data_IF_929648313847
#
_entry.id   IF_929648313847
#
_cell.length_a   1.000
_cell.length_b   1.000
_cell.length_c   1.000
_cell.angle_alpha   90.00
_cell.angle_beta   90.00
_cell.angle_gamma   90.00
#
_symmetry.space_group_name_H-M   'P 1'
#
loop_
_entity.id
_entity.type
_entity.pdbx_description
1 polymer ?
#
# COMPACT_ATOMS: atom_id res chain seq x y z
N UNK A 1 19.15 5.73 5.88
CA UNK A 1 18.64 3.84 6.27
C UNK A 1 19.02 3.56 7.85
N UNK A 2 20.24 3.19 7.88
CA UNK A 2 20.72 2.92 9.30
C UNK A 2 20.37 3.71 10.83
N UNK A 3 20.13 4.95 10.06
CA UNK A 3 20.19 5.65 11.16
C UNK A 3 18.74 6.41 11.41
N UNK A 4 17.60 5.96 10.32
CA UNK A 4 16.12 5.68 10.64
C UNK A 4 15.47 4.65 11.52
N UNK A 5 16.00 3.43 11.48
CA UNK A 5 15.80 2.55 13.04
C UNK A 5 16.37 2.71 14.31
N UNK A 6 16.75 3.67 14.44
CA UNK A 6 17.11 3.80 16.30
C UNK A 6 16.01 4.90 16.58
N UNK A 7 15.01 5.30 16.11
CA UNK A 7 14.02 6.08 16.97
C UNK A 7 12.67 5.93 17.00
N UNK A 8 12.40 4.82 16.61
CA UNK A 8 11.04 3.82 16.80
C UNK A 8 11.08 3.51 18.21
N UNK A 9 10.31 4.41 18.87
CA UNK A 9 9.48 3.55 19.79
C UNK A 9 10.62 2.80 20.83
N UNK A 10 10.49 3.08 22.39
CA UNK A 10 11.39 1.92 23.12
C UNK A 10 10.56 0.52 23.85
N UNK A 11 9.81 0.46 22.80
CA UNK A 11 9.12 -0.79 23.41
C UNK A 11 8.97 -2.00 22.19
N UNK A 12 9.42 -1.37 20.90
CA UNK A 12 10.08 -2.42 19.66
C UNK A 12 11.22 -2.08 19.08
N UNK A 13 12.40 -2.86 19.67
CA UNK A 13 13.50 -2.69 18.98
C UNK A 13 13.03 -3.99 17.87
N UNK A 14 13.04 -3.32 16.96
CA UNK A 14 13.14 -3.94 15.29
C UNK A 14 14.17 -4.71 15.05
N UNK A 15 14.13 -5.99 15.45
CA UNK A 15 14.96 -7.03 15.16
C UNK A 15 15.04 -7.39 13.81
N UNK A 16 16.08 -6.38 12.85
CA UNK A 16 15.70 -6.91 11.58
C UNK A 16 16.11 -8.39 11.00
N UNK A 17 16.93 -8.76 11.98
CA UNK A 17 17.10 -10.79 11.32
C UNK A 17 16.22 -11.30 11.42
N UNK A 18 15.11 -11.19 12.83
CA UNK A 18 13.81 -11.51 12.74
C UNK A 18 13.07 -11.40 11.56
N UNK A 19 12.88 -10.19 10.80
CA UNK A 19 12.35 -9.68 9.64
C UNK A 19 13.04 -10.49 8.37
N UNK A 20 14.24 -10.43 8.31
CA UNK A 20 14.78 -11.24 6.83
C UNK A 20 14.19 -12.63 7.37
N UNK A 21 14.46 -13.50 8.55
CA UNK A 21 14.10 -14.82 8.86
C UNK A 21 12.88 -14.81 8.54
N UNK A 22 11.74 -14.21 8.85
CA UNK A 22 10.51 -14.35 8.54
C UNK A 22 10.01 -14.60 6.77
N UNK A 23 10.58 -13.28 6.24
CA UNK A 23 10.63 -13.18 4.46
C UNK A 23 11.42 -14.90 3.82
N UNK A 24 12.61 -15.04 4.45
CA UNK A 24 13.12 -16.31 3.93
C UNK A 24 12.14 -17.45 4.40
N UNK A 25 11.86 -17.46 5.18
CA UNK A 25 11.03 -18.88 5.96
C UNK A 25 9.91 -18.84 4.81
N UNK A 26 9.21 -17.52 4.81
CA UNK A 26 7.97 -17.48 3.90
C UNK A 26 8.07 -17.86 2.01
N UNK A 27 9.83 -17.51 1.95
CA UNK A 27 9.90 -17.66 0.48
C UNK A 27 10.55 -18.65 0.49
N UNK A 28 10.80 -19.79 1.45
CA UNK A 28 11.35 -21.17 1.09
C UNK A 28 9.74 -21.63 1.34
N UNK A 29 8.87 -21.48 1.67
CA UNK A 29 7.45 -22.28 1.86
C UNK A 29 7.12 -22.20 0.29
N UNK A 30 7.01 -21.19 -0.44
CA UNK A 30 6.96 -21.09 -1.72
C UNK A 30 7.51 -22.14 -2.47
N UNK A 31 9.03 -22.26 -2.52
CA UNK A 31 9.70 -22.52 -2.95
C UNK A 31 9.55 -24.41 -3.23
N UNK A 32 9.16 -24.80 -1.36
CA UNK A 32 8.84 -25.81 -1.47
C UNK A 32 7.50 -26.39 -1.88
N UNK A 33 6.62 -25.50 -1.83
CA UNK A 33 5.27 -26.40 -2.63
C UNK A 33 5.27 -25.66 -4.22
N UNK A 34 6.03 -25.16 -4.47
CA UNK A 34 6.23 -25.18 -6.45
C UNK A 34 6.85 -26.60 -6.55
N UNK A 35 8.03 -27.34 -5.89
CA UNK A 35 8.66 -28.43 -5.85
C UNK A 35 7.75 -29.09 -6.21
N UNK A 36 6.65 -29.25 -4.74
CA UNK A 36 5.58 -30.27 -4.88
C UNK A 36 5.04 -30.90 -5.59
N UNK A 37 4.50 -29.23 -5.97
CA UNK A 37 4.01 -29.18 -7.47
C UNK A 37 4.09 -29.58 -8.73
N UNK A 38 5.32 -29.63 -8.89
CA UNK A 38 6.65 -29.72 -10.04
C UNK A 38 6.40 -28.62 -11.19
N UNK A 39 5.83 -27.47 -10.35
CA UNK A 39 6.35 -26.19 -10.98
C UNK A 39 7.58 -25.98 -11.42
N UNK A 40 7.67 -24.93 -12.55
CA UNK A 40 8.91 -24.64 -13.17
C UNK A 40 9.21 -23.23 -12.13
N UNK A 41 10.80 -23.25 -11.41
CA UNK A 41 10.57 -22.26 -10.05
C UNK A 41 11.23 -21.49 -11.00
N UNK A 42 11.08 -21.16 -12.41
CA UNK A 42 11.09 -19.92 -13.30
C UNK A 42 10.27 -18.81 -14.03
N UNK A 43 9.30 -20.02 -13.78
CA UNK A 43 7.70 -19.18 -14.44
C UNK A 43 7.47 -18.02 -13.57
N UNK A 44 7.50 -17.12 -13.73
CA UNK A 44 6.93 -16.11 -13.19
C UNK A 44 5.61 -15.83 -12.91
N UNK A 45 4.70 -16.46 -13.47
CA UNK A 45 2.90 -16.59 -13.01
C UNK A 45 2.89 -17.67 -12.01
N UNK A 46 4.02 -18.76 -11.93
CA UNK A 46 3.63 -19.87 -11.16
C UNK A 46 4.55 -19.48 -9.82
N UNK A 47 5.38 -18.82 -9.45
CA UNK A 47 6.23 -18.08 -8.75
C UNK A 47 4.46 -16.90 -7.95
N UNK A 48 4.17 -16.03 -9.02
CA UNK A 48 2.83 -15.19 -8.11
C UNK A 48 2.12 -16.11 -7.09
N UNK A 49 1.83 -17.01 -8.34
CA UNK A 49 0.42 -18.03 -8.02
C UNK A 49 1.02 -18.98 -6.27
N UNK A 50 2.13 -19.04 -6.05
CA UNK A 50 2.74 -19.47 -4.82
C UNK A 50 2.43 -18.94 -3.33
N UNK A 51 3.08 -17.50 -4.11
CA UNK A 51 2.59 -16.21 -3.05
C UNK A 51 1.48 -15.97 -2.76
N UNK A 52 0.51 -15.88 -4.07
CA UNK A 52 -0.90 -15.52 -3.73
C UNK A 52 -1.48 -16.78 -2.61
N UNK A 53 -1.00 -18.12 -2.84
CA UNK A 53 -1.91 -19.06 -2.37
C UNK A 53 -0.86 -19.42 -1.02
N UNK A 54 -0.01 -18.57 -0.70
CA UNK A 54 0.74 -18.62 1.08
C UNK A 54 0.17 -17.72 1.01
N UNK A 55 -0.28 -16.74 1.05
CA UNK A 55 -0.68 -15.89 1.71
C UNK A 55 -2.25 -15.29 1.72
N UNK A 56 -3.11 -16.62 1.18
CA UNK A 56 -4.65 -16.61 0.98
C UNK A 56 -5.07 -18.09 1.45
N UNK A 57 -4.36 -18.82 1.26
CA UNK A 57 -4.70 -20.08 1.76
C UNK A 57 -4.15 -21.00 3.04
N UNK A 58 -4.79 -21.98 3.34
CA UNK A 58 -4.26 -22.75 4.17
C UNK A 58 -3.54 -24.23 3.85
N UNK A 59 -2.40 -24.07 3.81
CA UNK A 59 -1.11 -24.77 3.12
C UNK A 59 -0.62 -25.56 4.02
N UNK A 60 -0.68 -27.19 3.86
CA UNK A 60 0.41 -28.32 3.92
C UNK A 60 1.33 -28.09 3.21
N UNK A 61 3.15 -27.74 3.82
CA UNK A 61 3.72 -27.66 3.00
C UNK A 61 4.91 -28.96 3.71
N UNK A 62 5.02 -29.74 2.88
CA UNK A 62 6.11 -30.48 3.02
C UNK A 62 7.85 -29.98 3.08
N UNK A 63 8.33 -30.28 4.24
CA UNK A 63 9.75 -29.82 4.29
C UNK A 63 11.23 -30.87 3.48
N UNK A 64 11.61 -30.23 2.37
CA UNK A 64 11.92 -30.92 1.37
C UNK A 64 13.21 -32.14 2.57
N UNK A 65 13.60 -32.42 2.28
CA UNK A 65 14.61 -34.04 2.86
C UNK A 65 13.69 -34.39 3.82
N UNK A 66 12.88 -34.24 4.46
CA UNK A 66 12.36 -34.92 6.00
C UNK A 66 10.66 -35.20 5.86
N UNK A 67 10.00 -35.86 6.48
CA UNK A 67 8.99 -36.06 7.03
C UNK A 67 7.97 -35.26 7.41
N UNK A 68 8.96 -33.52 7.93
CA UNK A 68 7.85 -32.98 8.39
C UNK A 68 6.84 -32.20 7.47
N UNK A 69 5.48 -31.43 7.66
CA UNK A 69 4.66 -31.04 7.09
C UNK A 69 4.43 -29.82 8.12
N UNK A 70 4.85 -28.83 7.77
CA UNK A 70 4.21 -27.56 8.25
C UNK A 70 2.65 -26.84 7.66
N UNK A 71 1.90 -27.01 8.37
CA UNK A 71 0.71 -26.10 8.28
C UNK A 71 1.31 -24.40 8.38
N UNK A 72 0.64 -24.08 7.46
CA UNK A 72 0.61 -22.12 7.18
C UNK A 72 -0.48 -21.79 6.93
N UNK A 73 -1.23 -20.91 7.69
CA UNK A 73 -2.60 -20.18 7.33
C UNK A 73 -2.49 -19.28 6.90
N UNK A 74 -3.24 -18.74 6.23
CA UNK A 74 -3.28 -17.39 5.67
C UNK A 74 -3.44 -15.82 6.11
N UNK A 75 -3.01 -15.01 5.37
CA UNK A 75 -3.13 -13.62 6.09
C UNK A 75 -4.56 -13.70 6.54
N UNK A 76 -4.78 -12.47 7.43
CA UNK A 76 -6.28 -12.05 8.40
C UNK A 76 -6.27 -10.47 7.40
N UNK A 77 -7.33 -10.38 7.22
CA UNK A 77 -7.75 -8.59 7.33
C UNK A 77 -7.68 -7.69 8.68
N UNK A 78 -7.32 -6.67 8.78
CA UNK A 78 -7.45 -5.86 9.67
C UNK A 78 -8.41 -4.91 10.17
N UNK A 79 -10.19 -5.75 9.94
CA UNK A 79 -11.38 -5.21 10.44
C UNK A 79 -11.54 -3.95 11.08
N UNK A 80 -10.97 -4.80 12.33
CA UNK A 80 -11.55 -3.91 13.85
C UNK A 80 -10.12 -2.19 13.44
N UNK A 81 -8.97 -2.29 12.87
CA UNK A 81 -8.20 -0.97 12.89
C UNK A 81 -8.14 -0.65 11.32
N UNK A 82 -8.91 -0.60 9.97
CA UNK A 82 -8.56 -0.89 8.82
C UNK A 82 -7.63 0.17 8.36
N UNK A 83 -7.46 1.56 9.09
CA UNK A 83 -7.09 2.35 8.61
C UNK A 83 -6.08 2.85 9.70
N UNK A 84 -5.62 2.20 10.78
CA UNK A 84 -4.20 2.29 11.06
C UNK A 84 -5.28 4.13 12.74
N UNK A 85 -6.27 3.78 12.58
CA UNK A 85 -6.71 5.47 13.75
C UNK A 85 -6.08 4.37 15.58
N UNK A 86 -6.42 3.63 15.23
CA UNK A 86 -6.45 2.92 16.94
C UNK A 86 -4.84 2.56 17.12
N UNK A 87 -4.11 2.08 15.77
CA UNK A 87 -2.40 2.02 15.96
C UNK A 87 -1.94 2.35 15.07
N UNK A 88 -1.25 3.43 14.66
CA UNK A 88 -0.70 3.67 13.25
C UNK A 88 0.31 2.28 12.89
N UNK A 89 0.97 1.49 13.75
CA UNK A 89 2.38 0.44 12.91
C UNK A 89 1.05 -0.39 12.56
N UNK A 90 0.24 -0.83 12.91
CA UNK A 90 -1.08 -1.83 12.29
C UNK A 90 -0.64 -2.13 10.86
N UNK A 91 -0.39 -0.79 10.06
CA UNK A 91 -0.37 -0.83 8.47
C UNK A 91 1.32 -1.47 8.17
N UNK A 92 1.95 -1.31 9.10
CA UNK A 92 3.68 -2.17 8.94
C UNK A 92 3.15 -3.62 8.68
N UNK A 93 4.47 -4.01 7.72
CA UNK A 93 4.98 -5.24 7.29
C UNK A 93 5.04 -6.05 8.45
N UNK A 94 5.98 -5.17 9.39
CA UNK A 94 6.24 -5.82 10.45
C UNK A 94 5.23 -6.40 11.57
N UNK A 95 4.58 -5.68 11.38
CA UNK A 95 3.41 -6.27 12.47
C UNK A 95 2.63 -7.26 11.81
N UNK A 96 2.38 -6.94 10.62
CA UNK A 96 1.70 -7.98 9.73
C UNK A 96 2.56 -9.78 9.73
N UNK A 97 3.99 -9.67 9.74
CA UNK A 97 4.81 -10.91 10.04
C UNK A 97 4.10 -11.43 11.40
N UNK A 98 4.11 -10.15 12.58
CA UNK A 98 4.06 -11.27 13.60
C UNK A 98 3.23 -11.51 14.18
N UNK A 99 1.67 -10.70 13.73
CA UNK A 99 0.43 -11.41 14.28
C UNK A 99 -0.27 -11.69 12.89
N UNK A 100 0.35 -12.12 12.09
CA UNK A 100 -0.40 -12.72 10.66
C UNK A 100 -1.83 -11.87 10.05
N UNK A 101 -1.56 -10.96 10.56
CA UNK A 101 -3.08 -9.46 10.46
C UNK A 101 -2.32 -8.04 10.05
N UNK A 102 -3.17 -7.66 8.79
CA UNK A 102 -2.57 -6.38 8.17
C UNK A 102 -3.44 -5.79 7.09
N UNK A 103 -3.41 -5.23 6.48
CA UNK A 103 -4.14 -4.01 5.95
C UNK A 103 -3.98 -4.35 4.35
N UNK A 104 -4.88 -3.25 3.38
CA UNK A 104 -4.43 -3.12 2.29
C UNK A 104 -3.23 -2.39 2.00
N UNK A 105 -2.54 -1.59 2.43
CA UNK A 105 -1.36 -1.70 2.76
C UNK A 105 -0.07 -2.23 3.00
N UNK A 106 -0.12 -3.14 4.20
CA UNK A 106 1.40 -4.07 3.99
C UNK A 106 1.09 -5.70 3.42
N UNK A 107 -0.01 -5.75 2.87
CA UNK A 107 -0.57 -7.35 2.10
C UNK A 107 0.31 -6.99 1.20
N UNK A 108 0.10 -6.33 -0.06
CA UNK A 108 0.69 -5.85 -1.02
C UNK A 108 2.23 -5.75 -0.80
N UNK A 109 2.63 -5.19 0.00
CA UNK A 109 4.00 -4.70 0.28
C UNK A 109 4.59 -6.23 0.73
N UNK A 110 3.88 -6.98 1.73
CA UNK A 110 4.74 -8.18 1.70
C UNK A 110 4.76 -9.31 0.31
N UNK A 111 3.72 -9.12 -0.17
CA UNK A 111 3.68 -10.00 -1.36
C UNK A 111 4.77 -9.33 -2.28
N UNK A 112 4.93 -7.88 -2.26
CA UNK A 112 6.22 -7.29 -3.53
C UNK A 112 7.51 -7.83 -3.27
N UNK A 113 7.59 -7.92 -1.63
CA UNK A 113 8.94 -8.29 -1.04
C UNK A 113 9.56 -9.80 -1.29
N UNK A 114 8.34 -10.65 -0.91
CA UNK A 114 8.30 -12.26 -1.96
C UNK A 114 8.68 -12.28 -3.20
N UNK A 115 7.96 -12.08 -3.89
CA UNK A 115 7.88 -11.71 -5.24
C UNK A 115 9.65 -11.44 -5.70
N UNK A 116 10.62 -9.96 -5.41
CA UNK A 116 11.59 -9.62 -5.45
C UNK A 116 12.67 -10.81 -5.04
N UNK A 117 11.97 -11.79 -3.86
CA UNK A 117 12.85 -12.73 -3.16
C UNK A 117 12.63 -14.00 -4.38
N UNK A 118 11.62 -14.34 -4.74
CA UNK A 118 11.56 -15.52 -5.86
C UNK A 118 12.36 -14.81 -7.17
N UNK A 119 12.26 -13.54 -7.62
CA UNK A 119 12.54 -13.25 -9.18
C UNK A 119 11.48 -13.27 -9.98
N UNK A 120 10.04 -13.49 -9.35
CA UNK A 120 8.70 -12.74 -9.53
C UNK A 120 8.15 -11.28 -10.04
N UNK A 121 8.12 -11.40 -11.22
CA UNK A 121 7.79 -9.50 -11.37
C UNK A 121 6.48 -9.23 -11.15
N UNK A 122 5.87 -8.42 -9.96
CA UNK A 122 4.55 -7.96 -9.16
C UNK A 122 5.11 -6.79 -9.52
N UNK A 123 3.69 -5.75 -9.18
CA UNK A 123 3.48 -4.47 -8.73
C UNK A 123 2.54 -4.05 -7.82
N UNK A 124 3.06 -2.87 -7.26
CA UNK A 124 1.79 -2.39 -6.36
C UNK A 124 0.98 -1.60 -7.35
N UNK A 125 -0.33 -1.23 -6.83
CA UNK A 125 -1.33 -0.73 -7.94
C UNK A 125 -2.29 0.20 -6.83
N UNK A 126 -2.52 1.21 -7.49
CA UNK A 126 -3.99 2.00 -6.16
C UNK A 126 -5.00 2.24 -6.57
N UNK A 127 -5.77 2.32 -6.16
CA UNK A 127 -7.29 2.83 -6.12
C UNK A 127 -7.32 3.72 -4.96
N UNK A 128 -8.59 4.46 -4.95
CA UNK A 128 -8.97 5.70 -3.46
C UNK A 128 -8.83 4.39 -2.59
N UNK A 129 -8.01 5.21 -1.43
CA UNK A 129 -7.80 4.93 -0.18
C UNK A 129 -7.30 3.07 -0.18
N UNK A 130 -7.07 2.30 -0.81
CA UNK A 130 -6.99 1.28 -1.51
C UNK A 130 -5.72 1.20 -2.38
N UNK A 131 -4.86 -0.16 -1.65
CA UNK A 131 -3.89 -0.81 -2.81
C UNK A 131 -3.81 -2.24 -2.63
N UNK A 132 -3.41 -2.87 -3.98
CA UNK A 132 -3.54 -4.49 -4.28
C UNK A 132 -2.34 -4.99 -5.06
N UNK A 133 -2.12 -6.26 -5.90
CA UNK A 133 -1.18 -6.25 -6.12
C UNK A 133 -1.43 -6.21 -7.78
N UNK A 134 -0.64 -6.03 -8.97
CA UNK A 134 -0.59 -6.60 -10.07
C UNK A 134 -0.01 -7.16 -10.75
N UNK A 135 0.14 -8.87 -11.14
CA UNK A 135 0.43 -9.37 -11.72
C UNK A 135 0.66 -9.59 -13.51
N UNK A 136 1.44 -9.89 -14.51
CA UNK A 136 1.34 -10.08 -15.94
C UNK A 136 1.80 -11.41 -16.30
N UNK A 137 0.86 -12.04 -16.81
CA UNK A 137 1.19 -13.48 -17.83
C UNK A 137 1.79 -13.55 -18.54
N UNK A 138 3.06 -14.67 -19.13
CA UNK A 138 3.64 -14.49 -20.22
C UNK A 138 3.13 -13.92 -21.83
N UNK A 139 1.82 -14.03 -21.26
CA UNK A 139 0.81 -13.34 -22.75
C UNK A 139 0.75 -11.88 -22.61
N UNK A 140 1.61 -11.22 -21.46
CA UNK A 140 0.70 -9.80 -21.36
C UNK A 140 -0.65 -9.57 -20.89
N UNK A 141 -1.68 -10.88 -20.17
CA UNK A 141 -2.53 -10.56 -19.86
C UNK A 141 -2.19 -9.90 -18.27
N UNK A 142 -2.84 -9.02 -17.46
CA UNK A 142 -2.70 -8.77 -16.38
C UNK A 142 -4.38 -9.27 -15.45
N UNK A 143 -3.52 -9.50 -14.42
CA UNK A 143 -4.98 -10.03 -13.17
C UNK A 143 -4.27 -8.88 -11.95
N UNK A 144 -5.15 -8.86 -10.78
CA UNK A 144 -5.10 -7.67 -9.92
C UNK A 144 -5.50 -8.51 -8.37
N UNK A 145 -4.37 -9.16 -7.67
CA UNK A 145 -4.28 -9.99 -6.58
C UNK A 145 -4.95 -8.72 -5.78
N UNK A 146 -6.08 -9.20 -4.82
CA UNK A 146 -6.67 -8.71 -3.94
C UNK A 146 -6.53 -9.31 -2.64
N UNK A 147 -5.57 -9.14 -1.93
CA UNK A 147 -4.97 -9.84 -0.75
C UNK A 147 -6.13 -9.80 0.34
N UNK A 148 -6.73 -8.63 0.75
CA UNK A 148 -7.95 -8.33 1.62
C UNK A 148 -8.99 -8.97 1.47
N UNK A 149 -9.43 -9.68 0.30
CA UNK A 149 -10.55 -10.65 -0.11
C UNK A 149 -10.07 -11.66 -0.50
N UNK A 150 -8.75 -12.06 -0.49
CA UNK A 150 -8.37 -13.62 -1.09
C UNK A 150 -8.71 -13.88 -2.57
N UNK A 151 -8.82 -12.92 -3.39
CA UNK A 151 -9.36 -12.70 -4.73
C UNK A 151 -8.97 -12.39 -5.74
N UNK A 152 -9.15 -12.65 -7.38
CA UNK A 152 -8.35 -11.96 -8.22
C UNK A 152 -9.87 -11.29 -8.51
N UNK A 153 -9.05 -10.50 -9.09
CA UNK A 153 -10.66 -9.19 -9.36
C UNK A 153 -10.31 -8.52 -10.98
N UNK A 154 -11.32 -8.00 -11.65
CA UNK A 154 -10.87 -7.95 -12.91
C UNK A 154 -11.17 -5.93 -12.81
N UNK A 155 -10.30 -5.43 -13.20
CA UNK A 155 -10.48 -4.03 -13.41
C UNK A 155 -11.43 -3.44 -13.30
N UNK A 156 -13.08 -3.90 -13.99
CA UNK A 156 -14.01 -3.72 -14.32
C UNK A 156 -14.67 -3.63 -12.63
N UNK A 157 -14.29 -4.63 -11.96
CA UNK A 157 -14.16 -4.96 -10.14
C UNK A 157 -14.03 -3.39 -9.55
N UNK A 158 -12.81 -2.61 -9.71
CA UNK A 158 -12.74 -1.80 -9.08
C UNK A 158 -13.18 -0.69 -9.75
N UNK A 159 -13.15 -0.36 -11.04
CA UNK A 159 -14.16 0.49 -11.87
C UNK A 159 -15.29 0.86 -11.23
N UNK A 160 -16.04 -0.01 -10.94
CA UNK A 160 -17.52 -0.21 -10.41
C UNK A 160 -17.58 -0.23 -8.63
N UNK A 161 -17.01 -0.14 -7.99
CA UNK A 161 -16.89 -0.49 -6.56
C UNK A 161 -15.97 0.12 -5.75
N UNK A 162 -15.16 0.84 -6.33
CA UNK A 162 -14.28 1.96 -6.07
C UNK A 162 -14.50 3.39 -7.16
N UNK A 163 -14.31 4.32 -6.45
CA UNK A 163 -14.81 5.51 -6.85
C UNK A 163 -14.11 6.48 -7.70
N UNK A 164 -14.00 5.51 -8.64
CA UNK A 164 -13.03 6.11 -9.98
C UNK A 164 -13.13 6.92 -10.86
N UNK A 165 -13.15 8.06 -11.17
CA UNK A 165 -13.33 8.79 -12.53
C UNK A 165 -12.42 8.39 -13.62
N UNK A 166 -13.38 7.97 -14.72
CA UNK A 166 -12.06 7.99 -16.01
C UNK A 166 -10.24 8.79 -16.05
N UNK A 167 -11.35 10.29 -16.04
CA UNK A 167 -10.19 11.48 -15.47
C UNK A 167 -8.79 10.81 -15.25
N UNK A 168 -8.99 10.38 -13.78
CA UNK A 168 -7.85 9.57 -12.68
C UNK A 168 -7.22 8.04 -13.24
N UNK A 169 -7.78 7.62 -14.34
CA UNK A 169 -7.38 6.78 -15.07
C UNK A 169 -6.82 7.42 -15.88
N UNK A 170 -7.00 8.21 -16.71
CA UNK A 170 -6.57 8.62 -17.76
C UNK A 170 -5.19 9.49 -17.46
N UNK A 171 -4.96 10.11 -16.58
CA UNK A 171 -3.68 10.32 -15.78
C UNK A 171 -2.67 9.59 -14.55
N UNK A 172 -3.41 8.61 -14.78
CA UNK A 172 -2.23 7.99 -14.00
C UNK A 172 -2.43 7.74 -12.72
N UNK A 173 -3.08 8.04 -11.74
CA UNK A 173 -3.41 8.58 -10.36
C UNK A 173 -3.77 6.73 -9.78
N UNK A 174 -4.83 5.73 -10.32
CA UNK A 174 -4.93 4.86 -10.00
C UNK A 174 -4.57 3.64 -11.57
N UNK A 175 -5.00 2.26 -10.54
CA UNK A 175 -5.27 1.05 -11.61
C UNK A 175 -3.43 0.83 -12.31
N UNK A 176 -2.63 1.30 -12.22
CA UNK A 176 -1.79 1.68 -12.94
C UNK A 176 -0.70 0.88 -11.93
N UNK A 177 0.47 0.03 -12.75
CA UNK A 177 1.17 -1.10 -11.97
C UNK A 177 2.25 0.00 -11.92
N UNK A 178 2.96 0.24 -10.66
CA UNK A 178 3.65 1.54 -9.89
C UNK A 178 4.94 0.73 -10.35
N UNK A 179 6.30 1.36 -11.08
CA UNK A 179 7.49 1.27 -10.65
C UNK A 179 7.92 0.81 -9.36
N UNK A 180 9.19 0.24 -9.52
CA UNK A 180 9.61 0.00 -8.25
C UNK A 180 10.32 1.41 -7.52
N UNK A 181 10.74 2.36 -7.89
CA UNK A 181 10.72 3.58 -7.45
C UNK A 181 9.37 4.35 -7.34
N UNK A 182 8.48 4.42 -8.01
CA UNK A 182 7.21 4.87 -7.91
C UNK A 182 7.11 4.23 -5.91
N UNK A 183 7.10 2.49 -6.37
CA UNK A 183 6.65 2.13 -5.05
C UNK A 183 7.62 3.11 -3.59
N UNK A 184 8.80 2.76 -4.35
CA UNK A 184 9.66 3.66 -2.87
C UNK A 184 9.06 5.07 -2.47
N UNK A 185 8.94 5.51 -3.40
CA UNK A 185 8.34 7.28 -3.27
C UNK A 185 7.14 7.33 -2.76
N UNK A 186 5.60 6.02 -2.99
CA UNK A 186 4.84 6.21 -2.21
C UNK A 186 5.32 5.84 -0.61
N UNK A 187 5.84 4.67 -0.57
CA UNK A 187 6.73 4.26 1.02
C UNK A 187 7.43 5.96 1.86
N UNK A 188 7.90 6.77 0.70
CA UNK A 188 8.46 7.94 1.85
C UNK A 188 7.09 9.17 1.85
N UNK A 189 6.36 9.40 0.58
CA UNK A 189 4.71 9.88 1.28
C UNK A 189 4.46 8.93 2.65
N UNK A 190 3.94 7.95 3.14
CA UNK A 190 3.57 7.50 3.95
C UNK A 190 4.46 7.43 5.47
N UNK A 191 5.69 7.83 4.97
CA UNK A 191 6.68 8.14 5.79
C UNK A 191 6.86 9.72 6.24
N UNK A 192 6.43 10.08 5.67
CA UNK A 192 5.94 11.38 5.86
C UNK A 192 5.11 11.33 6.81
N UNK A 193 3.62 10.99 5.82
CA UNK A 193 2.19 10.86 6.93
C UNK A 193 2.26 10.43 8.12
N UNK A 194 3.36 9.23 9.09
CA UNK A 194 3.67 8.74 10.29
C UNK A 194 4.21 10.18 10.76
N UNK A 195 4.91 10.40 10.29
CA UNK A 195 5.94 11.50 11.30
C UNK A 195 4.70 13.24 11.57
N UNK A 196 3.79 13.45 11.16
CA UNK A 196 2.97 14.24 10.74
C UNK A 196 1.86 13.67 11.90
N UNK A 197 1.26 12.34 11.97
CA UNK A 197 0.68 12.14 13.27
C UNK A 197 1.35 12.05 14.43
N UNK A 198 2.70 11.49 14.37
CA UNK A 198 3.32 11.18 15.30
C UNK A 198 4.06 12.68 16.81
N UNK A 199 4.06 13.43 15.60
CA UNK A 199 5.35 14.33 15.76
C UNK A 199 4.43 15.93 15.45
N UNK A 200 3.95 15.73 14.52
CA UNK A 200 2.59 17.20 14.63
C UNK A 200 3.51 17.38 12.68
N UNK A 201 3.20 19.04 12.51
CA UNK A 201 4.00 19.68 11.39
C UNK A 201 5.16 19.71 11.79
N UNK A 202 6.09 18.85 10.67
CA UNK A 202 7.56 19.10 11.01
C UNK A 202 8.13 19.03 9.56
N UNK A 203 9.46 19.96 9.03
CA UNK A 203 10.03 20.21 7.82
C UNK A 203 10.32 18.77 7.00
N UNK A 204 10.52 17.64 8.01
CA UNK A 204 11.15 16.52 7.11
C UNK A 204 9.56 16.13 6.56
N UNK A 205 8.86 16.38 6.90
CA UNK A 205 7.73 15.78 6.24
C UNK A 205 8.12 16.41 4.69
N UNK A 206 8.04 17.88 4.40
CA UNK A 206 8.24 18.20 3.42
C UNK A 206 9.45 17.55 2.23
N UNK A 207 10.44 17.61 3.26
CA UNK A 207 11.81 16.38 2.75
C UNK A 207 10.96 14.90 2.04
N UNK A 208 10.44 14.48 2.79
CA UNK A 208 9.60 13.46 2.62
C UNK A 208 8.69 13.75 1.18
N UNK A 209 8.40 14.23 1.29
CA UNK A 209 7.40 14.62 -0.15
C UNK A 209 8.08 14.85 -1.04
N UNK A 210 9.08 15.94 -1.18
CA UNK A 210 9.61 16.75 -2.40
C UNK A 210 10.42 15.40 -2.99
N UNK A 211 11.21 14.76 -2.13
CA UNK A 211 11.60 13.50 -2.51
C UNK A 211 10.79 12.79 -3.17
N UNK A 212 9.68 12.26 -2.60
CA UNK A 212 8.79 11.26 -3.49
C UNK A 212 8.55 11.95 -4.33
N UNK A 213 7.90 13.05 -4.70
CA UNK A 213 7.59 13.95 -5.83
C UNK A 213 8.67 13.45 -6.82
N UNK A 214 10.13 13.72 -6.72
CA UNK A 214 10.90 13.38 -7.78
C UNK A 214 10.61 11.93 -8.67
N UNK A 215 10.58 10.98 -7.96
CA UNK A 215 10.07 9.11 -8.45
C UNK A 215 8.82 9.44 -8.46
N UNK A 216 7.67 10.08 -8.41
CA UNK A 216 6.10 9.97 -8.43
C UNK A 216 5.17 10.91 -8.33
N UNK A 217 5.57 11.90 -9.65
CA UNK A 217 5.02 12.75 -9.67
C UNK A 217 3.13 13.11 -9.96
N UNK A 218 3.14 11.92 -9.87
CA UNK A 218 1.35 10.88 -10.10
C UNK A 218 0.83 11.01 -8.82
N UNK A 219 1.78 10.48 -7.86
CA UNK A 219 0.90 10.11 -6.46
C UNK A 219 0.42 11.58 -5.90
N UNK A 220 -1.16 11.01 -5.75
CA UNK A 220 -2.41 12.18 -5.69
C UNK A 220 -1.93 12.39 -3.72
N UNK A 221 -1.41 11.60 -3.12
CA UNK A 221 -1.73 11.19 -1.96
C UNK A 221 -0.36 12.14 -1.33
N UNK A 222 0.72 12.31 -2.32
CA UNK A 222 1.59 13.25 -1.91
C UNK A 222 1.15 14.61 -1.84
N UNK A 223 0.84 14.88 -2.93
CA UNK A 223 0.33 16.49 -3.82
C UNK A 223 -1.25 16.51 -2.56
N UNK A 224 -1.60 15.94 -2.18
CA UNK A 224 -2.73 16.12 -1.31
C UNK A 224 -1.84 16.44 0.18
N UNK A 225 -0.88 16.06 0.83
CA UNK A 225 -0.16 16.29 1.60
C UNK A 225 0.70 17.77 1.86
N UNK A 226 1.10 17.23 1.07
CA UNK A 226 2.03 18.70 0.73
C UNK A 226 1.07 20.34 0.53
N UNK A 227 -0.09 19.94 0.32
CA UNK A 227 -0.60 20.95 -0.23
C UNK A 227 -1.81 21.53 1.29
N UNK A 228 -2.10 20.08 1.99
CA UNK A 228 -2.40 20.29 3.19
C UNK A 228 -1.45 21.37 4.64
N UNK A 229 0.14 20.64 4.15
CA UNK A 229 1.24 21.42 4.95
C UNK A 229 1.70 22.81 4.53
N UNK A 230 1.14 23.19 3.03
CA UNK A 230 1.75 24.80 2.83
C UNK A 230 0.18 25.30 3.11
N UNK A 231 -0.79 25.24 2.92
CA UNK A 231 -2.05 25.61 3.27
C UNK A 231 -2.40 25.97 5.19
N UNK A 232 -1.31 24.83 5.78
CA UNK A 232 -1.35 25.41 7.24
C UNK A 232 -0.17 26.42 7.67
N UNK A 233 0.81 26.55 7.16
CA UNK A 233 2.35 27.43 7.21
C UNK A 233 1.84 28.53 6.24
N UNK A 234 0.66 28.48 5.30
CA UNK A 234 0.09 29.96 4.56
C UNK A 234 -0.54 30.71 6.12
N UNK A 235 -1.38 29.74 6.57
CA UNK A 235 -2.51 30.60 7.45
C UNK A 235 -1.87 30.83 8.72
N UNK A 236 -0.52 30.18 8.83
CA UNK A 236 -0.41 30.38 10.20
C UNK A 236 0.68 31.57 10.23
N UNK A 237 1.47 31.74 9.16
CA UNK A 237 2.13 32.88 8.85
C UNK A 237 1.36 34.02 8.59
N UNK A 238 0.55 33.88 7.61
CA UNK A 238 -0.50 35.29 7.94
C UNK A 238 -0.93 35.58 8.97
N UNK A 239 -1.52 34.83 10.13
CA UNK A 239 -1.98 35.26 11.51
C UNK A 239 -0.40 35.32 12.12
N UNK A 240 0.36 35.16 12.32
CA UNK A 240 1.45 35.63 12.96
C UNK A 240 2.24 37.25 12.58
N UNK A 241 1.81 37.49 11.05
CA UNK A 241 2.70 38.64 10.12
C UNK A 241 1.01 39.70 10.52
N UNK A 242 -0.04 38.98 10.87
CA UNK A 242 -1.42 40.04 10.72
C UNK A 242 -1.56 40.38 9.35
N UNK A 243 -1.08 39.52 8.48
CA UNK A 243 -1.61 39.96 7.05
C UNK A 243 -2.66 38.90 6.25
N UNK A 244 -3.83 39.26 6.86
CA UNK A 244 -5.08 38.50 6.57
C UNK A 244 -5.17 38.47 4.93
N UNK A 245 -4.99 39.44 4.42
CA UNK A 245 -4.98 39.38 2.66
C UNK A 245 -3.94 38.56 2.03
N UNK A 246 -3.94 38.41 1.22
CA UNK A 246 -2.64 37.16 0.49
C UNK A 246 -1.90 38.82 -0.49
N UNK A 247 -2.36 39.84 -1.00
CA UNK A 247 -1.26 41.03 -1.22
C UNK A 247 -0.65 41.58 -0.06
N UNK A 248 -1.44 41.55 1.22
CA UNK A 248 -0.27 42.15 2.56
C UNK A 248 0.51 40.91 2.80
N UNK A 249 0.11 39.73 2.47
CA UNK A 249 1.19 38.85 2.87
C UNK A 249 2.67 38.76 1.77
N UNK A 250 2.31 39.31 0.82
CA UNK A 250 3.09 39.40 -0.53
C UNK A 250 4.08 40.35 -0.23
N UNK A 251 3.21 41.75 0.19
CA UNK A 251 4.18 43.12 0.85
C UNK A 251 4.86 42.68 2.24
N UNK A 252 4.88 42.23 2.60
CA UNK A 252 5.33 42.36 4.17
C UNK A 252 6.65 40.77 3.80
N UNK A 253 6.05 39.64 3.20
CA UNK A 253 7.02 38.67 2.95
C UNK A 253 7.15 38.33 2.20
N UNK A 254 7.50 38.50 0.85
CA UNK A 254 7.60 37.70 -0.69
C UNK A 254 7.76 35.84 -0.40
N UNK A 255 9.30 35.97 0.62
CA UNK A 255 9.35 34.62 0.58
C UNK A 255 8.09 33.48 1.78
N UNK A 256 7.28 34.27 2.35
CA UNK A 256 5.67 33.64 3.16
C UNK A 256 5.01 32.96 1.78
N UNK A 257 5.09 34.57 0.97
CA UNK A 257 3.66 34.37 -0.30
C UNK A 257 4.01 32.73 -1.13
N UNK A 258 5.31 32.38 -1.18
CA UNK A 258 6.03 31.35 -1.95
C UNK A 258 4.77 30.22 -1.55
N UNK A 259 4.74 29.92 -0.43
CA UNK A 259 3.63 29.16 0.01
C UNK A 259 2.59 28.90 -0.28
N UNK A 260 1.94 30.09 -0.27
CA UNK A 260 0.66 30.54 -0.93
C UNK A 260 0.13 30.23 -2.20
N UNK A 261 1.49 30.70 -3.04
CA UNK A 261 1.47 29.80 -4.57
C UNK A 261 1.42 28.55 -4.47
N UNK A 262 2.35 28.17 -4.16
CA UNK A 262 2.62 26.49 -4.24
C UNK A 262 1.28 25.64 -3.61
N UNK A 263 0.49 26.53 -2.65
CA UNK A 263 -0.63 25.57 -2.17
C UNK A 263 -1.61 25.99 -3.05
N UNK A 264 -2.03 27.29 -3.96
CA UNK A 264 -2.57 27.25 -5.05
C UNK A 264 -2.51 26.55 -6.16
N UNK A 265 -1.32 26.75 -6.25
CA UNK A 265 -0.77 25.38 -7.60
C UNK A 265 -1.09 23.84 -7.22
N UNK A 266 -0.70 23.26 -6.18
CA UNK A 266 -1.32 22.09 -5.94
C UNK A 266 -2.68 21.79 -5.85
N UNK A 267 -3.40 22.87 -5.28
CA UNK A 267 -5.27 22.39 -5.23
C UNK A 267 -5.47 22.20 -7.15
N UNK A 268 -4.58 23.29 -7.58
CA UNK A 268 -5.12 23.14 -9.18
C UNK A 268 -4.45 21.99 -9.85
N UNK A 269 -3.55 21.20 -9.83
CA UNK A 269 -3.28 19.99 -9.47
C UNK A 269 -3.84 19.22 -9.40
N UNK A 270 -4.28 18.98 -8.04
CA UNK A 270 -5.10 17.93 -7.55
C UNK A 270 -6.99 17.94 -8.35
N UNK A 271 -7.08 18.90 -8.64
CA UNK A 271 -8.61 19.61 -9.39
C UNK A 271 -7.86 19.37 -10.63
N UNK A 272 -7.35 19.04 -11.44
CA UNK A 272 -6.75 18.46 -12.60
C UNK A 272 -6.68 17.16 -12.93
N UNK A 273 -6.60 16.90 -11.32
CA UNK A 273 -5.91 15.17 -12.13
C UNK A 273 -7.21 14.16 -11.74
N UNK A 274 -8.47 14.52 -11.94
CA UNK A 274 -9.27 14.08 -11.96
C UNK A 274 -10.04 13.07 -10.53
N UNK A 275 -8.91 13.41 -9.59
CA UNK A 275 -9.11 12.89 -8.01
C UNK A 275 -10.25 13.37 -7.48
N UNK A 276 -11.28 12.74 -6.55
CA UNK A 276 -12.34 12.87 -5.91
C UNK A 276 -11.76 12.20 -4.19
N UNK A 277 -12.62 13.17 -3.40
CA UNK A 277 -12.85 12.26 -2.00
C UNK A 277 -13.69 11.28 -1.92
N UNK A 278 -13.27 9.94 -1.89
CA UNK A 278 -14.36 8.79 -2.07
C UNK A 278 -15.02 9.53 -0.52
N UNK A 279 -16.76 8.82 -0.82
CA UNK A 279 -17.43 9.19 0.65
C UNK A 279 -16.99 7.86 1.29
N UNK A 280 -17.06 8.20 2.53
CA UNK A 280 -17.35 6.68 3.54
C UNK A 280 -17.98 5.89 3.66
N UNK A 281 -19.44 5.87 2.79
CA UNK A 281 -20.24 5.06 2.79
C UNK A 281 -19.54 4.20 1.75
N UNK A 282 -18.90 4.78 0.79
CA UNK A 282 -18.46 3.70 -0.79
C UNK A 282 -17.39 2.81 0.16
N UNK A 283 -16.58 3.15 0.91
CA UNK A 283 -15.24 2.36 1.46
C UNK A 283 -16.14 1.29 2.55
N UNK A 284 -17.14 1.71 3.27
CA UNK A 284 -17.81 1.31 3.70
C UNK A 284 -18.31 -0.14 3.47
N UNK A 285 -18.85 -0.11 1.95
CA UNK A 285 -19.39 -1.17 1.56
C UNK A 285 -18.25 -2.28 0.83
N UNK A 286 -17.40 -1.71 0.69
CA UNK A 286 -15.83 -2.53 0.65
C UNK A 286 -15.51 -3.57 1.76
N UNK A 287 -15.59 -2.55 2.59
CA UNK A 287 -15.13 -3.21 4.42
C UNK A 287 -16.27 -4.36 4.63
N UNK A 288 -17.37 -4.27 4.30
CA UNK A 288 -18.93 -5.56 4.27
C UNK A 288 -18.67 -6.49 3.55
N UNK A 289 -18.20 -5.88 2.45
CA UNK A 289 -18.02 -7.04 1.66
C UNK A 289 -16.24 -7.87 1.89
N UNK A 290 -15.45 -7.66 2.31
CA UNK A 290 -14.40 -8.19 3.36
C UNK A 290 -15.06 -9.23 3.88
N UNK A 291 -15.82 -8.54 4.89
CA UNK A 291 -16.79 -9.11 5.94
C UNK A 291 -17.70 -10.16 5.83
N UNK A 292 -18.16 -10.23 4.45
CA UNK A 292 -19.15 -11.38 4.41
C UNK A 292 -18.47 -12.28 3.56
N UNK A 293 -17.22 -12.17 2.76
CA UNK A 293 -16.49 -13.11 2.28
C UNK A 293 -15.66 -13.82 3.52
N UNK A 294 -15.31 -13.51 4.22
CA UNK A 294 -14.61 -13.93 5.68
C UNK A 294 -15.61 -15.27 6.15
N UNK A 295 -17.10 -14.38 6.09
CA UNK A 295 -17.78 -15.29 7.15
C UNK A 295 -18.17 -16.51 6.26
N UNK A 296 -18.09 -16.37 4.67
CA UNK A 296 -18.52 -17.45 3.67
C UNK A 296 -17.46 -18.49 3.96
N UNK A 297 -16.18 -18.26 3.93
CA UNK A 297 -15.30 -19.17 4.24
C UNK A 297 -15.15 -19.82 5.31
N UNK A 298 -15.67 -19.25 6.42
CA UNK A 298 -14.92 -19.86 7.73
C UNK A 298 -16.46 -21.00 8.02
N UNK A 299 -17.62 -20.67 6.88
CA UNK A 299 -18.40 -21.70 7.10
C UNK A 299 -18.30 -22.96 5.87
N UNK A 300 -17.18 -22.97 4.98
CA UNK A 300 -17.00 -24.15 3.80
C UNK A 300 -15.30 -24.13 3.73
N UNK A 301 -14.71 -25.38 3.64
CA UNK A 301 -13.74 -25.45 3.42
C UNK A 301 -13.07 -25.35 2.02
N UNK A 302 -12.38 -24.12 1.73
CA UNK A 302 -12.18 -23.59 0.39
C UNK A 302 -12.08 -24.86 -0.72
N UNK A 303 -12.68 -25.27 -1.69
CA UNK A 303 -11.91 -25.62 -3.21
C UNK A 303 -10.59 -24.85 -3.45
N UNK A 304 -9.64 -25.61 -3.71
CA UNK A 304 -8.32 -25.36 -4.46
C UNK A 304 -8.40 -24.63 -5.47
N UNK A 305 -7.94 -23.42 -5.68
CA UNK A 305 -7.24 -22.19 -6.80
C UNK A 305 -8.87 -22.26 -7.52
N UNK A 306 -10.17 -21.28 -7.09
CA UNK A 306 -10.76 -20.82 -8.50
C UNK A 306 -10.59 -20.44 -10.00
N UNK A 307 -10.72 -20.92 -10.64
CA UNK A 307 -10.18 -20.83 -12.25
C UNK A 307 -10.70 -19.22 -12.04
N UNK A 308 -9.98 -18.83 -12.77
CA UNK A 308 -10.53 -17.30 -13.50
C UNK A 308 -12.10 -17.28 -13.95
N UNK A 309 -12.86 -16.42 -12.77
CA UNK A 309 -14.27 -15.86 -13.76
C UNK A 309 -14.25 -15.37 -14.55
N UNK A 310 -14.36 -15.86 -16.12
CA UNK A 310 -14.42 -14.69 -17.77
C UNK A 310 -15.06 -14.10 -17.04
#
# INVERSE_FOLDING_TARGET
>A
MHKLYKEIDNSNQLNFNDFQKSISEKADYCKWRMRELKLNPHDGLAQNMAIFSLLTDTLNIRQPGTEKTVTHYPLKYNLDDYDSQKNFTSHFVNTLLTTNVGQCHSMPLLYLILAERLGAKAYLALAPQHSFVKIQDDNGAWYNLELTCRSILSDYHYMNSSYIKSEAIRNKLYMNPLSKKETVASLLTTLGQYYLMKYGYDPFILDCLHTAESYSPHDIYNKIMEADYETRLTLEIARLLNARHPETLKKISPEAYKHYERMHELYKEIDNSGYEDMPKEIYARWLRHVEKLKKEEDGHAQPTIRKTVK
#
